data_IF_255601466226
#
_entry.id   IF_255601466226
#
_cell.length_a   1.000
_cell.length_b   1.000
_cell.length_c   1.000
_cell.angle_alpha   90.00
_cell.angle_beta   90.00
_cell.angle_gamma   90.00
#
_symmetry.space_group_name_H-M   'P 1'
#
loop_
_entity.id
_entity.type
_entity.pdbx_description
1 polymer ?
#
# COMPACT_ATOMS: atom_id res chain seq x y z
N UNK A 1 33.24 -30.90 26.34
CA UNK A 1 31.95 -29.93 26.71
C UNK A 1 31.50 -29.08 26.11
N UNK A 2 32.16 -29.15 24.59
CA UNK A 2 31.11 -28.24 23.70
C UNK A 2 30.13 -28.60 23.05
N UNK A 3 29.04 -29.98 23.05
CA UNK A 3 28.04 -30.30 22.38
C UNK A 3 26.93 -30.19 23.14
N UNK A 4 27.30 -29.89 24.00
CA UNK A 4 26.01 -29.09 25.22
C UNK A 4 25.38 -28.05 25.38
N UNK A 5 26.55 -27.31 24.78
CA UNK A 5 26.60 -25.36 25.26
C UNK A 5 25.76 -25.02 23.92
N UNK A 6 25.93 -25.89 22.50
CA UNK A 6 25.43 -25.42 21.24
C UNK A 6 24.04 -25.40 21.12
N UNK A 7 22.99 -25.80 21.96
CA UNK A 7 21.70 -26.36 22.16
C UNK A 7 21.00 -25.05 22.36
N UNK A 8 22.19 -24.32 24.02
CA UNK A 8 21.53 -23.51 24.85
C UNK A 8 22.39 -21.82 23.66
N UNK A 9 22.87 -21.79 22.82
CA UNK A 9 23.19 -20.66 22.32
C UNK A 9 22.36 -20.70 21.06
N UNK A 10 22.11 -21.80 20.18
CA UNK A 10 21.01 -21.65 19.24
C UNK A 10 19.61 -21.35 20.04
N UNK A 11 18.89 -21.82 21.44
CA UNK A 11 18.39 -21.60 22.11
C UNK A 11 18.45 -19.94 22.07
N UNK A 12 19.07 -19.11 22.91
CA UNK A 12 19.14 -17.81 22.80
C UNK A 12 19.50 -16.96 21.61
N UNK A 13 20.09 -17.62 19.95
CA UNK A 13 19.86 -16.89 19.18
C UNK A 13 18.65 -16.99 18.93
N UNK A 14 17.82 -18.00 18.99
CA UNK A 14 15.89 -18.25 18.18
C UNK A 14 15.39 -17.36 19.41
N UNK A 15 15.28 -16.74 20.49
CA UNK A 15 14.81 -15.95 21.40
C UNK A 15 15.01 -14.44 20.68
N UNK A 16 16.17 -14.72 20.41
CA UNK A 16 16.63 -12.74 20.05
C UNK A 16 16.07 -12.56 18.52
N UNK A 17 16.34 -13.46 17.56
CA UNK A 17 15.56 -13.74 16.84
C UNK A 17 13.93 -13.13 16.45
N UNK A 18 13.35 -14.27 17.63
CA UNK A 18 12.00 -13.89 18.20
C UNK A 18 11.52 -12.93 18.59
N UNK A 19 12.16 -11.80 19.25
CA UNK A 19 12.17 -10.78 19.30
C UNK A 19 12.11 -9.65 18.99
N UNK A 20 13.21 -9.45 18.46
CA UNK A 20 13.33 -8.72 16.78
C UNK A 20 12.37 -8.80 15.53
N UNK A 21 11.43 -10.55 15.51
CA UNK A 21 10.66 -10.35 14.20
C UNK A 21 9.09 -10.03 14.75
N UNK A 22 9.16 -9.66 16.36
CA UNK A 22 7.97 -8.78 16.73
C UNK A 22 7.74 -7.34 16.75
N UNK A 23 9.16 -7.07 16.69
CA UNK A 23 9.29 -5.49 17.14
C UNK A 23 9.63 -5.09 14.99
N UNK A 24 9.64 -6.02 14.20
CA UNK A 24 9.93 -5.92 13.14
C UNK A 24 8.05 -6.02 12.05
N UNK A 25 7.65 -6.48 12.75
CA UNK A 25 6.32 -6.93 12.59
C UNK A 25 5.72 -5.59 13.12
N UNK A 26 5.47 -5.26 14.00
CA UNK A 26 4.62 -4.17 14.84
C UNK A 26 5.74 -2.80 13.90
N UNK A 27 6.41 -3.14 13.69
CA UNK A 27 6.95 -1.83 12.49
C UNK A 27 6.37 -1.59 11.18
N UNK A 28 6.46 -2.55 10.56
CA UNK A 28 5.65 -3.15 9.25
C UNK A 28 4.10 -3.21 9.27
N UNK A 29 3.43 -3.26 10.49
CA UNK A 29 2.18 -2.75 10.63
C UNK A 29 1.91 -1.36 10.65
N UNK A 30 2.60 -0.64 11.53
CA UNK A 30 2.66 1.07 11.31
C UNK A 30 2.70 1.44 9.87
N UNK A 31 4.13 1.03 9.11
CA UNK A 31 4.15 1.50 7.58
C UNK A 31 2.92 0.91 6.64
N UNK A 32 2.58 -0.32 7.18
CA UNK A 32 1.10 0.11 5.94
C UNK A 32 0.21 0.40 6.33
N UNK A 33 -0.22 0.86 7.34
CA UNK A 33 -1.14 1.55 8.16
C UNK A 33 -0.58 3.17 7.36
N UNK A 34 0.46 3.42 7.29
CA UNK A 34 0.39 5.16 6.46
C UNK A 34 0.85 4.98 5.30
N UNK A 35 0.84 3.93 4.53
CA UNK A 35 1.36 3.49 2.87
C UNK A 35 -0.16 3.47 2.54
N UNK A 36 -1.16 3.00 3.54
CA UNK A 36 -2.71 2.97 3.32
C UNK A 36 -3.08 4.20 3.22
N UNK A 37 -3.18 4.55 4.39
CA UNK A 37 -3.89 6.38 4.41
C UNK A 37 -3.22 7.38 3.06
N UNK A 38 -2.10 6.93 3.12
CA UNK A 38 -1.39 8.18 1.25
C UNK A 38 -1.99 7.79 0.40
N UNK A 39 -2.25 6.56 -0.01
CA UNK A 39 -3.60 6.13 -0.82
C UNK A 39 -4.75 6.59 -1.06
N UNK A 40 -5.29 6.31 -0.01
CA UNK A 40 -6.85 6.86 -0.12
C UNK A 40 -6.88 8.42 -0.36
N UNK A 41 -5.31 9.19 0.45
CA UNK A 41 -5.46 10.45 0.10
C UNK A 41 -5.47 10.72 -1.21
N UNK A 42 -4.84 10.19 -2.16
CA UNK A 42 -4.68 9.82 -3.56
C UNK A 42 -5.32 9.70 -4.53
N UNK A 43 -6.44 8.42 -4.25
CA UNK A 43 -7.63 8.46 -4.29
C UNK A 43 -8.72 9.46 -4.38
N UNK A 44 -8.79 10.22 -3.48
CA UNK A 44 -9.24 10.74 -3.14
C UNK A 44 -9.11 12.60 -3.97
N UNK A 45 -7.73 12.64 -4.14
CA UNK A 45 -7.14 13.97 -5.28
C UNK A 45 -7.95 13.41 -6.39
N UNK A 46 -7.72 12.42 -6.90
CA UNK A 46 -8.13 11.89 -8.02
C UNK A 46 -9.45 11.39 -8.21
N UNK A 47 -10.26 11.50 -7.67
CA UNK A 47 -11.73 11.69 -7.79
C UNK A 47 -12.24 12.96 -7.74
N UNK A 48 -11.70 13.84 -7.07
CA UNK A 48 -12.15 15.58 -7.21
C UNK A 48 -11.57 16.03 -8.60
N UNK A 49 -10.71 15.49 -9.12
CA UNK A 49 -9.85 15.96 -10.65
C UNK A 49 -10.70 15.41 -11.35
N UNK A 50 -11.48 14.11 -11.39
CA UNK A 50 -12.48 13.46 -12.49
C UNK A 50 -13.68 14.01 -12.29
N UNK A 51 -14.29 14.89 -11.25
CA UNK A 51 -15.15 15.45 -10.84
C UNK A 51 -15.37 16.61 -12.18
N UNK A 52 -14.24 17.56 -11.21
CA UNK A 52 -13.97 18.74 -12.42
C UNK A 52 -13.75 18.54 -13.97
N UNK A 53 -13.27 17.48 -14.73
CA UNK A 53 -13.53 17.00 -15.60
C UNK A 53 -15.41 17.14 -16.62
N UNK A 54 -16.43 17.25 -15.75
CA UNK A 54 -17.79 16.59 -16.15
C UNK A 54 -18.25 18.47 -15.84
N UNK A 55 -17.21 19.19 -15.70
CA UNK A 55 -17.70 20.93 -16.43
C UNK A 55 -16.72 21.37 -17.91
N UNK A 56 -16.32 20.63 -18.40
CA UNK A 56 -15.25 20.78 -19.98
C UNK A 56 -16.55 20.72 -20.65
N UNK A 57 -17.57 21.65 -21.43
CA UNK A 57 -18.21 21.59 -22.63
C UNK A 57 -17.46 22.07 -23.47
N UNK A 58 -16.07 22.56 -23.82
CA UNK A 58 -15.44 23.66 -24.62
C UNK A 58 -15.09 22.66 -26.06
N UNK A 59 -14.94 22.44 -27.29
CA UNK A 59 -14.55 22.04 -27.63
C UNK A 59 -12.83 22.26 -28.28
N UNK A 60 -12.62 23.54 -28.02
CA UNK A 60 -11.21 24.21 -27.97
C UNK A 60 -10.36 23.38 -27.07
N UNK A 61 -10.76 22.97 -25.91
CA UNK A 61 -10.31 22.78 -25.20
C UNK A 61 -10.31 20.46 -25.18
N UNK A 62 -10.67 20.24 -25.89
CA UNK A 62 -10.53 19.21 -25.97
C UNK A 62 -9.14 18.00 -25.92
N UNK A 63 -8.47 18.71 -26.55
CA UNK A 63 -6.73 18.17 -26.55
C UNK A 63 -6.57 17.93 -25.33
N UNK A 64 -6.72 19.35 -24.53
CA UNK A 64 -6.20 19.36 -23.03
C UNK A 64 -6.53 18.31 -22.46
N UNK A 65 -7.78 18.30 -22.38
CA UNK A 65 -8.69 17.49 -21.44
C UNK A 65 -8.83 15.57 -22.02
N UNK A 66 -8.36 15.95 -23.36
CA UNK A 66 -7.91 14.23 -23.29
C UNK A 66 -6.09 14.08 -22.97
N UNK A 67 -5.51 14.68 -22.83
CA UNK A 67 -4.34 15.05 -22.10
C UNK A 67 -4.40 14.51 -20.23
N UNK A 68 -5.23 15.41 -20.09
CA UNK A 68 -5.77 15.36 -18.62
C UNK A 68 -6.06 13.99 -18.22
N UNK A 69 -7.55 13.36 -18.98
CA UNK A 69 -7.85 11.83 -18.78
C UNK A 69 -6.92 11.00 -19.02
N UNK A 70 -5.46 11.11 -19.84
CA UNK A 70 -4.56 10.12 -19.93
C UNK A 70 -3.80 9.95 -18.62
N UNK A 71 -3.38 11.27 -18.26
CA UNK A 71 -2.73 11.26 -16.44
C UNK A 71 -3.54 10.80 -15.55
N UNK A 72 -4.68 11.27 -15.71
CA UNK A 72 -5.68 10.27 -14.60
C UNK A 72 -5.65 9.09 -14.75
N UNK A 73 -6.10 8.37 -15.90
CA UNK A 73 -6.09 7.09 -16.29
C UNK A 73 -4.51 6.27 -15.61
N UNK A 74 -3.73 7.26 -16.17
CA UNK A 74 -2.17 6.33 -15.70
C UNK A 74 -2.43 6.50 -14.26
N UNK A 75 -2.47 7.40 -13.62
CA UNK A 75 -2.03 7.64 -12.25
C UNK A 75 -3.45 6.57 -11.08
N UNK A 76 -4.33 6.23 -11.48
CA UNK A 76 -5.74 5.24 -11.32
C UNK A 76 -4.71 4.24 -11.18
N UNK A 77 -4.46 3.79 -12.54
CA UNK A 77 -3.42 2.29 -12.29
C UNK A 77 -2.45 2.28 -11.47
N UNK A 78 -1.98 3.16 -11.44
CA UNK A 78 -0.48 2.86 -10.26
C UNK A 78 -1.57 2.55 -8.84
N UNK A 79 -2.86 3.31 -8.66
CA UNK A 79 -3.15 3.04 -7.50
C UNK A 79 -3.70 1.88 -7.28
N UNK A 80 -4.29 1.65 -8.10
CA UNK A 80 -5.14 -0.08 -8.07
C UNK A 80 -3.73 -1.13 -8.21
N UNK A 81 -2.52 -0.88 -8.50
CA UNK A 81 -1.57 -1.92 -8.46
C UNK A 81 -0.82 -1.51 -7.10
N UNK A 82 -0.80 -0.65 -6.38
CA UNK A 82 -0.66 -0.17 -4.99
C UNK A 82 -1.47 -1.17 -4.04
N UNK A 83 -2.76 -0.96 -4.36
CA UNK A 83 -3.56 -1.26 -3.60
C UNK A 83 -3.55 -3.04 -3.99
N UNK A 84 -2.94 -3.68 -4.60
CA UNK A 84 -3.31 -4.90 -4.50
C UNK A 84 -1.56 -5.45 -3.79
N UNK A 85 -0.59 -4.36 -4.55
CA UNK A 85 0.24 -4.64 -3.09
C UNK A 85 0.02 -4.69 -1.34
N UNK A 86 -0.92 -4.29 -1.08
CA UNK A 86 -1.36 -3.39 0.11
C UNK A 86 -2.02 -4.63 0.60
N UNK A 87 -3.12 -4.97 0.11
CA UNK A 87 -4.13 -6.19 0.31
C UNK A 87 -3.21 -7.53 0.23
N UNK A 88 -2.20 -7.64 -0.32
CA UNK A 88 -1.38 -8.86 -0.17
C UNK A 88 -0.58 -8.82 1.52
N UNK A 89 -0.25 -7.56 1.64
CA UNK A 89 0.96 -7.46 3.09
C UNK A 89 -0.13 -7.65 4.06
N UNK A 90 -1.33 -6.75 3.90
CA UNK A 90 -2.86 -7.15 5.60
C UNK A 90 -2.73 -8.50 5.44
N UNK A 91 -2.87 -9.53 4.04
CA UNK A 91 -2.99 -10.92 4.20
C UNK A 91 -1.81 -11.40 5.43
N UNK A 92 -0.65 -11.33 5.04
CA UNK A 92 0.80 -11.98 5.40
C UNK A 92 0.73 -11.29 6.57
N UNK A 93 0.12 -10.16 7.44
CA UNK A 93 0.29 -9.46 8.45
C UNK A 93 -0.99 -9.79 9.54
N UNK A 94 -2.19 -10.41 8.72
CA UNK A 94 -3.35 -11.04 9.43
C UNK A 94 -4.43 -9.92 9.52
N UNK A 95 -4.33 -8.16 8.83
CA UNK A 95 -4.65 -7.74 9.04
C UNK A 95 -6.39 -7.69 8.39
N UNK A 96 -7.20 -7.34 8.44
CA UNK A 96 -8.31 -7.14 7.71
C UNK A 96 -7.98 -6.67 6.03
N UNK A 97 -8.33 -7.86 5.10
CA UNK A 97 -8.29 -7.29 3.74
C UNK A 97 -9.08 -6.50 3.22
N UNK A 98 -8.51 -4.76 2.84
CA UNK A 98 -9.27 -3.49 2.22
C UNK A 98 -9.74 -4.15 0.99
N UNK A 99 -11.28 -3.95 0.66
CA UNK A 99 -11.82 -4.42 -0.42
C UNK A 99 -11.51 -3.33 -1.05
N UNK A 100 -10.88 -3.04 -2.02
CA UNK A 100 -10.68 -1.41 -3.39
C UNK A 100 -10.92 -1.90 -4.55
N UNK A 101 -11.96 -2.94 -4.58
CA UNK A 101 -12.67 -3.43 -5.79
C UNK A 101 -13.92 -2.83 -6.31
N UNK A 102 -14.01 -1.70 -5.57
CA UNK A 102 -15.03 -0.70 -5.41
C UNK A 102 -14.89 0.56 -6.81
N UNK A 103 -13.89 0.34 -7.00
CA UNK A 103 -13.90 1.59 -8.38
C UNK A 103 -13.31 0.44 -9.98
#
# INVERSE_FOLDING_TARGET
YGLLSWPWKLRTMLEAVEEQHKEDEDRFKKLQVQDTATLNDKMDQLIMSVAGLSGHMSMDRAHEVANECRKLNKALKECVEASQTYNNRERLLGLPVTNVSAF
#
